data_IF_398409340027
#
_entry.id   IF_398409340027
#
_cell.length_a   1.000
_cell.length_b   1.000
_cell.length_c   1.000
_cell.angle_alpha   90.00
_cell.angle_beta   90.00
_cell.angle_gamma   90.00
#
_symmetry.space_group_name_H-M   'P 1'
#
loop_
_entity.id
_entity.type
_entity.pdbx_description
1 polymer ?
#
# COMPACT_ATOMS: atom_id res chain seq x y z
N UNK A 1 -14.33 26.87 26.80
CA UNK A 1 -15.29 25.79 27.76
C UNK A 1 -15.10 24.58 26.36
N UNK A 2 -14.54 24.11 25.19
CA UNK A 2 -13.98 23.29 24.72
C UNK A 2 -12.90 22.18 25.19
N UNK A 3 -11.80 22.63 26.00
CA UNK A 3 -11.09 21.62 26.65
C UNK A 3 -11.55 21.23 27.66
N UNK A 4 -12.61 21.20 28.51
CA UNK A 4 -12.97 20.31 29.28
C UNK A 4 -13.50 19.25 28.65
N UNK A 5 -13.90 19.17 27.35
CA UNK A 5 -14.95 18.07 27.31
C UNK A 5 -14.33 16.71 26.55
N UNK A 6 -13.23 16.77 26.37
CA UNK A 6 -11.73 15.80 25.82
C UNK A 6 -11.42 15.32 26.79
N UNK A 7 -11.43 15.44 27.75
CA UNK A 7 -10.37 14.93 29.33
C UNK A 7 -11.86 13.94 29.61
N UNK A 8 -12.93 14.04 29.82
CA UNK A 8 -14.12 13.77 30.36
C UNK A 8 -14.52 11.91 29.76
N UNK A 9 -14.13 12.44 28.14
CA UNK A 9 -14.75 11.02 28.02
C UNK A 9 -13.56 10.20 27.53
N UNK A 10 -11.69 10.57 27.83
CA UNK A 10 -11.05 9.08 27.98
C UNK A 10 -11.29 8.34 29.08
N UNK A 11 -11.37 9.25 30.14
CA UNK A 11 -11.56 8.57 31.43
C UNK A 11 -13.17 7.46 31.62
N UNK A 12 -14.18 7.72 30.97
CA UNK A 12 -15.52 7.30 31.06
C UNK A 12 -14.96 5.71 30.15
N UNK A 13 -14.60 5.75 29.13
CA UNK A 13 -13.47 4.45 28.90
C UNK A 13 -12.72 4.15 29.45
N UNK A 14 -11.95 4.15 30.04
CA UNK A 14 -11.52 3.79 31.14
C UNK A 14 -11.94 2.75 31.85
N UNK A 15 -12.56 3.68 32.33
CA UNK A 15 -13.77 2.99 33.66
C UNK A 15 -14.42 2.06 33.30
N UNK A 16 -15.15 1.97 31.95
CA UNK A 16 -16.15 0.80 31.80
C UNK A 16 -15.41 -0.42 31.60
N UNK A 17 -13.76 -0.69 31.34
CA UNK A 17 -13.22 -1.72 30.70
C UNK A 17 -12.55 -2.25 32.30
N UNK A 18 -12.78 -1.23 33.52
CA UNK A 18 -12.07 -2.07 35.23
C UNK A 18 -13.47 -2.69 35.38
N UNK A 19 -14.30 -2.27 35.21
CA UNK A 19 -16.04 -3.23 36.16
C UNK A 19 -16.21 -4.24 35.57
N UNK A 20 -15.53 -4.79 34.54
CA UNK A 20 -16.01 -5.88 33.77
C UNK A 20 -15.07 -6.90 34.11
N UNK A 21 -13.98 -6.71 34.79
CA UNK A 21 -12.74 -7.48 34.83
C UNK A 21 -12.61 -7.69 36.02
N UNK A 22 -13.86 -8.79 36.79
CA UNK A 22 -13.57 -9.55 37.85
C UNK A 22 -12.67 -10.77 37.69
N UNK A 23 -12.03 -11.09 36.36
CA UNK A 23 -11.31 -12.41 35.99
C UNK A 23 -9.40 -11.90 35.85
N UNK A 24 -8.93 -12.25 36.55
CA UNK A 24 -7.38 -12.58 36.12
C UNK A 24 -7.25 -12.92 35.28
N UNK A 25 -7.41 -12.08 33.91
CA UNK A 25 -7.06 -12.86 33.00
C UNK A 25 -5.76 -12.62 32.49
N UNK A 26 -4.48 -13.18 32.61
CA UNK A 26 -3.41 -13.02 31.91
C UNK A 26 -2.97 -12.85 31.02
N UNK A 27 -3.20 -11.39 30.37
CA UNK A 27 -3.22 -11.16 28.85
C UNK A 27 -1.57 -11.59 28.50
N UNK A 28 -1.56 -12.53 28.00
CA UNK A 28 -0.16 -12.69 26.88
C UNK A 28 1.12 -11.31 26.78
N UNK A 29 1.89 -10.95 26.79
CA UNK A 29 2.76 -10.15 26.38
C UNK A 29 2.34 -9.73 24.85
N UNK A 30 2.34 -10.35 24.28
CA UNK A 30 1.69 -10.18 22.73
C UNK A 30 0.39 -9.54 22.60
N UNK A 31 -0.27 -9.36 23.65
CA UNK A 31 -1.59 -8.62 23.42
C UNK A 31 -1.51 -7.50 23.97
N UNK A 32 -0.37 -7.16 25.18
CA UNK A 32 -0.26 -6.31 25.38
C UNK A 32 0.76 -4.79 24.73
N UNK A 33 1.76 -5.73 23.92
CA UNK A 33 2.36 -5.43 22.42
C UNK A 33 1.47 -4.59 21.95
N UNK A 34 0.62 -5.61 21.05
CA UNK A 34 -0.38 -5.33 20.45
C UNK A 34 -1.38 -4.06 20.98
N UNK A 35 -1.73 -3.96 22.11
CA UNK A 35 -2.76 -2.76 22.89
C UNK A 35 -1.84 -1.27 22.73
N UNK A 36 -0.15 -1.54 23.17
CA UNK A 36 0.53 -0.64 23.13
C UNK A 36 0.60 0.20 21.50
N UNK A 37 1.21 -0.89 20.83
CA UNK A 37 0.87 -0.49 19.29
C UNK A 37 -0.14 0.48 18.81
N UNK A 38 -1.30 -0.28 19.59
CA UNK A 38 -2.21 0.43 18.90
C UNK A 38 -2.72 2.01 19.70
N UNK A 39 -1.88 1.81 20.82
CA UNK A 39 -2.26 3.14 21.55
C UNK A 39 -0.97 4.56 20.91
N UNK A 40 -0.13 3.89 20.12
CA UNK A 40 1.14 4.46 19.79
C UNK A 40 0.08 4.80 18.41
N UNK A 41 -0.02 3.69 17.44
CA UNK A 41 -1.02 4.40 16.69
C UNK A 41 -2.21 5.41 16.58
N UNK A 42 -2.89 5.49 17.53
CA UNK A 42 -4.01 5.68 17.81
C UNK A 42 -3.40 7.75 18.04
N UNK A 43 -2.37 7.82 19.06
CA UNK A 43 -1.67 8.91 19.53
C UNK A 43 -0.71 9.47 17.66
N UNK A 44 -0.28 8.57 16.90
CA UNK A 44 0.37 9.32 15.88
C UNK A 44 -0.83 9.65 14.92
N UNK A 45 -1.86 8.80 15.11
CA UNK A 45 -2.99 9.43 14.31
C UNK A 45 -3.98 10.73 14.72
N UNK A 46 -3.60 10.80 16.11
CA UNK A 46 -4.37 12.29 16.63
C UNK A 46 -3.11 13.26 16.30
N UNK A 47 -1.83 13.28 16.14
CA UNK A 47 -1.10 14.42 15.60
C UNK A 47 -0.90 14.58 13.90
N UNK A 48 -1.54 13.67 13.60
CA UNK A 48 -1.77 13.42 12.01
C UNK A 48 -3.54 14.40 11.44
N UNK A 49 -4.14 14.65 12.33
CA UNK A 49 -5.35 15.48 12.08
C UNK A 49 -5.29 16.62 11.58
N UNK A 50 -6.19 16.43 9.79
CA UNK A 50 -6.33 17.70 9.50
C UNK A 50 -8.09 18.30 9.22
N UNK A 51 -7.24 19.26 10.25
CA UNK A 51 -9.23 19.71 10.61
C UNK A 51 -9.75 20.78 9.61
N UNK A 52 -9.22 21.24 8.57
CA UNK A 52 -10.00 21.89 7.23
C UNK A 52 -9.73 21.38 6.41
N UNK A 53 -10.73 21.69 4.83
CA UNK A 53 -10.73 20.86 3.78
C UNK A 53 -9.32 22.10 3.05
N UNK A 54 -8.95 23.00 3.72
CA UNK A 54 -8.39 23.77 3.29
C UNK A 54 -6.50 23.58 3.45
N UNK A 55 -6.58 22.86 4.66
CA UNK A 55 -5.31 21.96 4.73
C UNK A 55 -5.00 21.12 3.90
N UNK A 56 -6.36 20.05 3.70
CA UNK A 56 -6.36 19.56 2.55
C UNK A 56 -6.16 19.59 1.35
N UNK A 57 -6.88 20.33 0.91
CA UNK A 57 -6.66 20.97 -0.85
C UNK A 57 -4.46 21.53 -0.68
N UNK A 58 -4.38 21.99 0.52
CA UNK A 58 -3.29 22.41 0.17
C UNK A 58 -1.92 21.53 0.41
N UNK A 59 -2.59 20.42 1.13
CA UNK A 59 -1.12 19.28 1.21
C UNK A 59 -1.40 18.41 -0.13
N UNK A 60 -2.54 18.39 -0.73
CA UNK A 60 -2.80 17.48 -2.02
C UNK A 60 -2.30 18.25 -3.36
N UNK A 61 -1.98 19.69 -3.45
CA UNK A 61 -1.44 20.60 -4.18
C UNK A 61 0.14 20.66 -4.02
N UNK A 62 0.52 20.35 -2.94
CA UNK A 62 1.95 20.18 -2.41
C UNK A 62 1.77 18.55 -3.10
N UNK A 63 1.34 17.69 -2.88
CA UNK A 63 2.24 16.31 -3.15
C UNK A 63 1.95 15.92 -4.48
N UNK A 64 0.47 17.17 -5.62
CA UNK A 64 1.22 16.72 -6.66
C UNK A 64 2.01 17.80 -7.15
N UNK A 65 2.63 18.93 -6.94
CA UNK A 65 3.93 19.80 -7.14
C UNK A 65 5.03 18.80 -6.80
N UNK A 66 5.02 17.73 -5.61
CA UNK A 66 6.11 17.35 -5.43
C UNK A 66 6.46 15.86 -6.73
N UNK A 67 5.44 15.21 -6.82
CA UNK A 67 5.20 14.31 -7.83
C UNK A 67 5.45 14.86 -9.35
N UNK A 68 4.99 15.71 -10.01
CA UNK A 68 5.20 16.78 -10.76
C UNK A 68 6.96 16.68 -10.71
N UNK A 69 7.39 17.28 -9.90
CA UNK A 69 8.97 16.94 -10.07
C UNK A 69 10.04 16.01 -10.22
N UNK A 70 9.58 14.97 -9.52
CA UNK A 70 9.73 13.49 -9.56
C UNK A 70 9.59 13.09 -11.10
N UNK A 71 8.34 13.22 -11.42
CA UNK A 71 8.07 12.61 -12.79
C UNK A 71 8.97 13.33 -13.64
N UNK A 72 8.93 14.93 -13.59
CA UNK A 72 9.99 15.02 -14.31
C UNK A 72 11.77 15.02 -14.47
N UNK A 73 12.42 14.82 -13.21
CA UNK A 73 13.65 14.11 -13.35
C UNK A 73 13.75 12.30 -13.84
N UNK A 74 11.66 11.79 -13.62
CA UNK A 74 12.25 10.53 -14.21
C UNK A 74 12.27 11.04 -15.61
N UNK A 75 11.73 11.98 -16.42
CA UNK A 75 11.38 12.12 -17.40
C UNK A 75 12.69 13.06 -18.12
N UNK A 76 13.75 12.58 -17.29
CA UNK A 76 15.39 13.23 -17.63
C UNK A 76 15.95 11.96 -18.71
N UNK A 77 15.81 10.94 -17.85
CA UNK A 77 16.14 9.43 -17.91
C UNK A 77 15.73 8.87 -18.59
N UNK A 78 14.39 8.87 -18.44
CA UNK A 78 13.50 7.29 -19.55
C UNK A 78 12.87 7.91 -20.60
N UNK A 79 12.48 8.02 -21.24
CA UNK A 79 11.69 7.69 -22.46
C UNK A 79 9.74 7.36 -22.26
N UNK A 80 9.62 6.64 -20.71
CA UNK A 80 8.50 6.56 -20.52
C UNK A 80 8.52 6.42 -18.86
N UNK A 81 8.13 7.39 -18.41
CA UNK A 81 8.06 7.61 -16.92
C UNK A 81 6.79 6.40 -16.47
N UNK A 82 7.03 5.66 -16.05
CA UNK A 82 6.64 4.63 -15.07
C UNK A 82 6.10 5.33 -13.32
N UNK A 83 4.94 5.69 -12.85
CA UNK A 83 4.61 5.26 -11.73
C UNK A 83 3.50 4.65 -11.29
N UNK A 84 3.25 4.38 -10.14
CA UNK A 84 2.70 3.17 -9.42
C UNK A 84 1.40 3.87 -9.63
N UNK A 85 0.00 2.25 -9.54
CA UNK A 85 -1.31 2.61 -10.05
C UNK A 85 -1.75 1.39 -8.73
N UNK A 86 -2.53 1.34 -8.60
CA UNK A 86 -3.57 0.63 -7.74
C UNK A 86 -3.50 -0.65 -8.10
N UNK A 87 -2.51 -1.36 -8.97
CA UNK A 87 -2.00 -2.51 -9.73
C UNK A 87 -0.52 -3.15 -9.80
N UNK A 88 -0.52 -1.76 -9.73
CA UNK A 88 0.78 -1.78 -10.00
C UNK A 88 2.02 -0.84 -9.20
N UNK A 89 3.21 -1.06 -8.74
CA UNK A 89 4.00 -0.46 -7.97
C UNK A 89 5.09 -0.47 -8.79
N UNK A 90 5.76 0.72 -8.54
CA UNK A 90 7.10 1.07 -9.25
C UNK A 90 7.95 1.21 -8.37
N UNK A 91 9.19 0.97 -7.87
CA UNK A 91 10.16 2.09 -7.38
C UNK A 91 11.58 2.08 -7.95
N UNK A 92 12.16 3.59 -7.88
CA UNK A 92 13.22 3.83 -8.33
C UNK A 92 14.41 4.29 -7.58
N UNK A 93 15.88 3.44 -7.38
CA UNK A 93 16.86 3.53 -7.02
C UNK A 93 18.13 4.60 -8.25
N UNK A 94 19.39 4.84 -7.64
CA UNK A 94 20.26 5.06 -7.81
C UNK A 94 20.21 6.23 -8.73
N UNK A 95 19.59 7.39 -7.99
CA UNK A 95 19.09 8.69 -8.90
C UNK A 95 18.00 8.59 -10.11
N UNK A 96 17.32 8.22 -10.07
CA UNK A 96 16.38 7.60 -10.96
C UNK A 96 16.01 6.38 -12.17
N UNK A 97 17.81 6.39 -12.06
CA UNK A 97 18.69 5.42 -13.71
C UNK A 97 18.48 3.85 -13.28
N UNK A 98 17.80 3.47 -12.56
CA UNK A 98 17.14 2.13 -12.23
C UNK A 98 15.82 1.62 -11.10
N UNK A 99 15.12 0.68 -12.06
CA UNK A 99 13.93 0.93 -11.46
C UNK A 99 13.16 -0.36 -11.19
N UNK A 100 12.58 -1.07 -10.47
CA UNK A 100 11.65 -1.87 -10.25
C UNK A 100 10.03 -1.54 -10.99
N UNK A 101 9.14 -2.29 -12.24
CA UNK A 101 7.90 -2.09 -11.90
C UNK A 101 7.13 -3.60 -11.71
N UNK A 102 6.56 -3.77 -11.04
CA UNK A 102 5.77 -4.80 -10.62
C UNK A 102 4.37 -4.66 -11.10
N UNK A 103 3.45 -5.66 -11.56
CA UNK A 103 2.48 -5.49 -11.89
C UNK A 103 1.81 -6.98 -11.47
N UNK A 104 0.73 -6.66 -10.21
CA UNK A 104 0.45 -7.26 -9.25
C UNK A 104 -1.06 -8.07 -9.66
N UNK A 105 -1.43 -7.67 -10.32
CA UNK A 105 -2.58 -8.55 -11.79
C UNK A 105 -2.07 -9.33 -12.64
N UNK A 106 -1.25 -8.93 -13.20
CA UNK A 106 -0.53 -10.04 -14.32
C UNK A 106 0.93 -11.04 -13.36
N UNK A 107 1.29 -10.37 -12.65
CA UNK A 107 2.21 -11.11 -11.67
C UNK A 107 3.21 -11.38 -12.36
N UNK A 108 3.97 -9.84 -13.02
CA UNK A 108 4.84 -10.18 -13.35
C UNK A 108 5.82 -8.54 -13.32
N UNK A 109 7.30 -9.00 -12.70
CA UNK A 109 8.05 -7.47 -12.05
C UNK A 109 8.89 -7.65 -13.36
N UNK A 110 9.37 -6.05 -13.51
CA UNK A 110 10.38 -6.05 -14.75
C UNK A 110 12.06 -4.77 -14.05
N UNK A 111 12.88 -5.56 -13.60
CA UNK A 111 13.75 -4.80 -13.39
C UNK A 111 14.61 -4.34 -14.36
N UNK A 112 14.66 -3.12 -14.21
CA UNK A 112 15.87 -2.05 -15.50
C UNK A 112 16.55 -1.11 -14.71
N UNK A 113 17.41 -0.83 -15.85
CA UNK A 113 18.54 -0.19 -15.28
C UNK A 113 19.13 1.14 -16.35
N UNK A 114 19.22 2.29 -16.09
CA UNK A 114 20.03 3.47 -17.51
C UNK A 114 21.30 2.89 -17.46
N UNK A 115 22.22 3.12 -18.30
CA UNK A 115 23.53 3.48 -17.58
C UNK A 115 24.08 3.98 -18.78
N UNK A 116 25.40 4.67 -18.82
CA UNK A 116 26.04 5.88 -19.81
C UNK A 116 26.53 5.31 -20.69
N UNK A 117 26.59 5.41 -21.85
CA UNK A 117 27.25 4.99 -23.09
C UNK A 117 28.88 4.93 -23.20
N UNK A 118 29.29 5.77 -22.07
CA UNK A 118 30.77 6.14 -22.04
C UNK A 118 31.12 5.49 -20.68
N UNK A 119 30.56 4.67 -20.01
CA UNK A 119 30.66 3.74 -19.21
C UNK A 119 31.62 2.33 -19.51
N UNK A 120 33.06 2.23 -19.12
CA UNK A 120 33.73 1.72 -19.47
C UNK A 120 33.57 -0.29 -18.69
N UNK A 121 32.38 -0.63 -17.79
CA UNK A 121 31.93 -1.55 -16.49
C UNK A 121 30.06 -1.13 -16.82
N UNK A 122 29.91 -1.42 -18.52
CA UNK A 122 28.44 -1.18 -18.20
C UNK A 122 27.81 -2.77 -17.62
N UNK A 123 28.19 -3.67 -18.06
CA UNK A 123 27.91 -5.14 -17.05
C UNK A 123 27.87 -5.22 -15.79
N UNK A 124 29.17 -5.54 -15.40
CA UNK A 124 29.47 -5.17 -13.60
C UNK A 124 28.26 -4.01 -12.87
N UNK A 125 28.20 -2.94 -13.73
CA UNK A 125 27.66 -1.44 -13.03
C UNK A 125 26.07 -2.17 -12.97
N UNK A 126 25.23 -2.80 -13.91
CA UNK A 126 24.42 -2.86 -14.14
C UNK A 126 23.88 -4.33 -13.59
N UNK A 127 24.82 -5.03 -13.29
CA UNK A 127 24.22 -6.49 -12.50
C UNK A 127 24.49 -5.95 -10.70
N UNK A 128 25.35 -4.68 -10.43
CA UNK A 128 25.17 -4.71 -9.05
C UNK A 128 23.97 -3.68 -9.21
N UNK A 129 23.60 -2.96 -9.91
CA UNK A 129 22.20 -1.75 -9.52
C UNK A 129 20.93 -3.03 -9.40
N UNK A 130 21.06 -4.01 -10.69
CA UNK A 130 20.05 -4.61 -10.52
C UNK A 130 19.83 -5.62 -9.22
N UNK A 131 20.71 -5.84 -8.58
CA UNK A 131 21.21 -6.46 -7.15
C UNK A 131 20.29 -5.95 -6.19
N UNK A 132 20.91 -4.46 -5.84
CA UNK A 132 20.50 -3.40 -5.12
C UNK A 132 19.15 -3.37 -5.34
N UNK A 133 17.85 -3.46 -6.32
CA UNK A 133 16.70 -2.87 -6.44
C UNK A 133 16.06 -4.26 -6.15
N UNK A 134 16.30 -5.79 -6.51
CA UNK A 134 16.15 -6.12 -6.16
C UNK A 134 15.84 -6.74 -4.35
N UNK A 135 17.06 -6.62 -4.23
CA UNK A 135 17.28 -6.49 -2.50
C UNK A 135 16.18 -5.58 -2.06
N UNK A 136 16.00 -4.43 -2.47
CA UNK A 136 15.33 -3.25 -1.99
C UNK A 136 14.13 -3.63 -1.86
N UNK A 137 13.53 -4.18 -3.03
CA UNK A 137 11.78 -4.33 -3.29
C UNK A 137 11.26 -5.46 -2.48
N UNK A 138 12.55 -6.68 -2.29
CA UNK A 138 12.02 -8.05 -1.75
C UNK A 138 12.44 -7.66 -0.28
N UNK A 139 12.88 -6.79 0.53
CA UNK A 139 13.30 -5.88 1.68
C UNK A 139 11.95 -5.16 1.85
N UNK A 140 11.34 -4.47 1.12
CA UNK A 140 10.51 -3.66 1.60
C UNK A 140 9.08 -3.49 1.93
N UNK A 141 8.68 -3.22 2.94
CA UNK A 141 7.64 -3.34 4.13
C UNK A 141 6.57 -2.55 3.74
N UNK A 142 5.19 -2.66 3.92
CA UNK A 142 4.16 -2.41 4.40
C UNK A 142 4.19 -1.91 6.01
N UNK A 143 3.40 -1.13 6.56
CA UNK A 143 3.29 -0.15 7.83
C UNK A 143 3.32 -1.17 8.44
N UNK A 144 2.86 -3.00 8.14
CA UNK A 144 2.62 -3.26 9.46
C UNK A 144 3.85 -4.26 9.53
N UNK A 145 5.29 -3.39 8.97
CA UNK A 145 5.95 -4.72 8.69
C UNK A 145 6.50 -6.10 7.72
N UNK A 146 5.44 -6.13 7.55
CA UNK A 146 5.56 -7.45 6.29
C UNK A 146 6.07 -7.22 4.90
N UNK A 147 6.88 -7.46 4.21
CA UNK A 147 7.85 -7.52 3.20
C UNK A 147 6.40 -7.66 1.91
N UNK A 148 6.43 -7.10 1.25
CA UNK A 148 4.52 -6.65 0.10
C UNK A 148 5.55 -7.74 -0.91
N UNK A 149 6.45 -8.33 -1.29
CA UNK A 149 6.85 -9.57 -1.99
C UNK A 149 6.60 -10.79 -1.63
N UNK A 150 7.04 -10.67 -0.14
CA UNK A 150 7.11 -12.16 0.87
C UNK A 150 6.14 -13.60 -0.15
N UNK A 151 7.53 -14.64 -0.20
CA UNK A 151 6.61 -15.95 -1.19
C UNK A 151 6.23 -15.76 -2.30
N UNK A 152 6.12 -14.53 -3.05
CA UNK A 152 5.48 -14.22 -4.26
C UNK A 152 6.72 -14.55 -5.70
N UNK A 153 7.58 -15.05 -5.21
CA UNK A 153 9.09 -14.89 -6.25
C UNK A 153 9.30 -16.22 -5.73
N UNK A 154 9.62 -17.28 -6.54
CA UNK A 154 10.45 -18.79 -6.47
C UNK A 154 11.56 -18.68 -7.60
N UNK A 155 12.57 -19.64 -7.10
CA UNK A 155 13.66 -20.01 -7.88
C UNK A 155 13.03 -21.12 -9.07
N UNK A 156 13.98 -21.86 -10.06
CA UNK A 156 13.30 -22.95 -10.56
C UNK A 156 13.21 -24.09 -10.30
N UNK A 157 13.43 -24.39 -8.88
CA UNK A 157 12.74 -25.67 -8.01
C UNK A 157 11.84 -24.96 -7.16
N UNK A 158 10.92 -24.08 -7.10
CA UNK A 158 9.85 -23.18 -6.71
C UNK A 158 10.57 -22.52 -5.23
N UNK A 159 11.63 -22.88 -4.75
CA UNK A 159 12.00 -22.69 -3.22
C UNK A 159 12.10 -20.72 -3.49
N UNK A 160 11.11 -20.50 -2.41
CA UNK A 160 11.11 -18.72 -2.05
C UNK A 160 12.85 -18.17 -2.18
N UNK A 161 12.14 -17.10 -3.14
CA UNK A 161 13.64 -15.83 -3.34
C UNK A 161 13.63 -15.12 -1.68
N UNK A 162 14.76 -15.36 -1.29
CA UNK A 162 14.90 -14.20 0.06
C UNK A 162 16.14 -13.49 0.40
N UNK A 163 16.46 -12.93 1.07
CA UNK A 163 17.44 -12.73 1.52
C UNK A 163 18.95 -12.99 1.03
N UNK A 164 18.68 -14.60 1.77
CA UNK A 164 19.67 -15.42 2.10
C UNK A 164 19.89 -16.09 0.14
N UNK A 165 18.85 -16.35 -0.07
CA UNK A 165 19.12 -16.65 -1.56
C UNK A 165 19.32 -16.06 -2.90
N UNK A 166 19.09 -14.69 -2.76
CA UNK A 166 19.04 -14.07 -3.74
C UNK A 166 20.50 -13.84 -4.68
N UNK A 167 21.05 -14.13 -3.84
CA UNK A 167 22.55 -14.03 -4.74
C UNK A 167 22.58 -15.04 -5.79
N UNK A 168 22.40 -16.55 -5.01
CA UNK A 168 22.09 -17.81 -5.78
C UNK A 168 21.18 -17.53 -7.41
N UNK A 169 20.07 -17.09 -6.87
CA UNK A 169 19.16 -16.75 -8.05
C UNK A 169 19.51 -15.68 -9.02
N UNK A 170 19.63 -14.78 -8.43
CA UNK A 170 20.70 -13.63 -9.34
C UNK A 170 21.43 -14.12 -10.19
N UNK A 171 22.81 -15.08 -9.47
CA UNK A 171 23.33 -15.66 -10.58
C UNK A 171 22.65 -16.74 -11.40
N UNK A 172 21.93 -17.65 -10.86
CA UNK A 172 21.29 -18.45 -11.85
C UNK A 172 20.42 -18.18 -12.84
N UNK A 173 19.46 -17.36 -12.70
CA UNK A 173 18.04 -17.17 -12.71
C UNK A 173 18.33 -15.82 -13.81
N UNK A 174 18.71 -14.75 -13.16
CA UNK A 174 18.47 -13.39 -13.73
C UNK A 174 19.62 -13.02 -14.46
N UNK A 175 20.63 -12.63 -13.80
CA UNK A 175 21.64 -12.09 -15.09
C UNK A 175 21.97 -12.61 -15.99
N UNK A 176 22.13 -14.45 -16.01
CA UNK A 176 21.99 -14.96 -17.70
C UNK A 176 20.81 -14.41 -18.24
N UNK A 177 19.28 -13.74 -18.05
CA UNK A 177 18.62 -13.56 -19.06
C UNK A 177 18.67 -11.63 -19.10
N UNK A 178 19.17 -10.71 -18.52
CA UNK A 178 19.62 -9.59 -18.51
C UNK A 178 19.99 -9.34 -20.07
N UNK A 179 19.16 -8.31 -20.26
CA UNK A 179 19.39 -7.81 -21.97
C UNK A 179 19.92 -6.41 -21.60
N UNK A 180 20.52 -6.21 -22.34
CA UNK A 180 20.88 -4.97 -23.09
C UNK A 180 19.71 -4.60 -24.64
N UNK A 181 18.87 -3.07 -24.06
CA UNK A 181 18.79 -2.89 -25.82
C UNK A 181 19.95 -2.73 -26.68
N UNK A 182 19.24 -2.71 -27.88
CA UNK A 182 20.85 -2.78 -28.82
C UNK A 182 20.88 -1.05 -29.22
N UNK A 183 20.41 -0.16 -29.33
CA UNK A 183 20.58 0.92 -29.36
C UNK A 183 20.33 1.79 -28.28
N UNK A 184 21.04 2.51 -28.02
CA UNK A 184 20.82 3.67 -26.70
C UNK A 184 20.18 4.67 -26.67
N UNK A 185 19.53 4.94 -26.07
CA UNK A 185 18.22 5.76 -25.48
C UNK A 185 19.15 7.27 -24.99
N UNK A 186 18.68 8.06 -25.65
CA UNK A 186 19.48 9.69 -25.49
C UNK A 186 17.81 10.15 -24.32
N UNK A 187 18.45 10.40 -23.44
CA UNK A 187 17.53 11.10 -22.22
C UNK A 187 16.80 12.58 -22.82
N UNK A 188 15.49 13.15 -22.52
CA UNK A 188 15.45 14.94 -21.94
C UNK A 188 16.80 15.57 -21.51
N UNK A 189 17.85 14.96 -21.17
CA UNK A 189 18.90 15.57 -20.43
C UNK A 189 20.31 15.67 -21.13
N UNK A 190 20.12 14.94 -22.73
CA UNK A 190 21.20 14.71 -23.71
C UNK A 190 22.36 13.65 -23.54
N UNK A 191 21.50 12.83 -22.47
CA UNK A 191 22.84 11.93 -22.07
C UNK A 191 22.18 10.21 -22.92
N UNK A 192 23.49 10.25 -23.38
CA UNK A 192 23.08 8.49 -23.95
C UNK A 192 23.28 7.55 -23.03
N UNK A 193 22.33 6.33 -23.05
CA UNK A 193 22.38 5.45 -22.35
C UNK A 193 22.02 4.05 -23.00
N UNK A 194 22.58 3.19 -22.39
CA UNK A 194 21.90 1.73 -22.75
C UNK A 194 20.91 1.65 -21.64
N UNK A 195 19.55 1.06 -21.90
CA UNK A 195 18.78 0.38 -21.23
C UNK A 195 19.19 -1.29 -21.05
N UNK A 196 18.97 -2.01 -19.89
CA UNK A 196 19.52 -3.19 -19.64
C UNK A 196 18.53 -3.59 -18.70
N UNK A 197 16.92 -4.83 -19.04
CA UNK A 197 16.34 -5.09 -18.34
C UNK A 197 16.22 -6.05 -18.07
N UNK A 198 15.41 -7.20 -16.99
CA UNK A 198 15.06 -8.78 -17.14
C UNK A 198 13.73 -8.53 -16.52
N UNK A 199 12.76 -9.62 -17.27
CA UNK A 199 11.50 -9.89 -16.63
C UNK A 199 11.78 -10.87 -15.48
N UNK A 200 10.79 -10.85 -14.34
CA UNK A 200 11.02 -11.52 -13.36
C UNK A 200 9.07 -11.97 -13.39
N UNK A 201 9.26 -13.30 -13.44
CA UNK A 201 7.64 -14.16 -12.93
C UNK A 201 7.40 -14.17 -11.78
N UNK A 202 5.72 -14.13 -11.06
CA UNK A 202 5.36 -14.10 -10.06
C UNK A 202 5.60 -15.76 -9.67
N UNK A 203 4.79 -16.90 -9.10
CA UNK A 203 4.47 -17.82 -8.93
C UNK A 203 3.15 -17.99 -9.41
N UNK A 204 2.73 -18.90 -9.81
CA UNK A 204 1.06 -18.60 -10.41
C UNK A 204 -0.02 -18.46 -9.23
N UNK A 205 0.42 -18.63 -7.81
CA UNK A 205 -0.82 -18.02 -6.83
C UNK A 205 -0.38 -17.29 -6.15
N UNK A 206 0.43 -16.33 -6.58
CA UNK A 206 0.89 -14.79 -5.79
C UNK A 206 -0.13 -14.27 -5.27
N UNK A 207 -1.12 -14.00 -6.26
CA UNK A 207 -2.76 -13.07 -5.71
C UNK A 207 -3.07 -13.85 -4.36
N UNK A 208 -2.82 -15.20 -4.21
CA UNK A 208 -3.48 -16.09 -2.73
C UNK A 208 -2.50 -15.51 -1.80
N UNK A 209 -1.56 -15.37 -2.20
CA UNK A 209 0.01 -15.44 -1.04
C UNK A 209 -0.09 -14.16 -0.95
N UNK A 210 -0.37 -13.02 -1.23
CA UNK A 210 -0.94 -11.40 -1.29
C UNK A 210 -2.41 -11.90 -0.09
N UNK A 211 -3.20 -12.04 -0.62
CA UNK A 211 -4.37 -12.08 -0.22
C UNK A 211 -4.60 -12.55 1.76
N UNK A 212 -3.53 -13.99 1.49
CA UNK A 212 -3.61 -14.47 3.12
C UNK A 212 -4.14 -13.94 4.07
N UNK A 213 -2.97 -13.25 4.17
CA UNK A 213 -2.48 -12.65 5.58
C UNK A 213 -3.79 -11.45 5.77
N UNK A 214 -4.82 -11.20 5.36
CA UNK A 214 -5.57 -10.38 5.24
C UNK A 214 -7.52 -10.75 5.81
N UNK A 215 -7.09 -12.52 5.81
CA UNK A 215 -8.13 -13.28 5.59
C UNK A 215 -9.10 -13.34 7.01
N UNK A 216 -8.29 -12.98 8.40
CA UNK A 216 -8.44 -13.04 8.98
C UNK A 216 -9.09 -11.85 9.53
N UNK A 217 -8.54 -10.89 9.25
CA UNK A 217 -9.14 -9.09 9.44
C UNK A 217 -10.38 -9.07 8.88
N UNK A 218 -10.44 -9.21 7.10
CA UNK A 218 -11.49 -9.28 6.17
C UNK A 218 -12.88 -10.36 7.28
N UNK A 219 -12.65 -11.04 7.69
CA UNK A 219 -13.78 -12.12 8.66
C UNK A 219 -14.04 -11.66 9.65
N UNK A 220 -13.16 -11.09 10.58
CA UNK A 220 -13.74 -9.94 11.52
C UNK A 220 -14.56 -8.70 11.76
N UNK A 221 -14.09 -8.17 10.09
CA UNK A 221 -15.02 -6.54 9.98
C UNK A 221 -15.94 -6.99 9.03
N UNK A 222 -15.82 -8.04 8.11
CA UNK A 222 -17.33 -8.46 7.66
C UNK A 222 -18.42 -9.08 8.77
N UNK A 223 -18.02 -9.89 9.60
CA UNK A 223 -18.94 -10.40 10.94
C UNK A 223 -19.37 -9.05 11.58
N UNK A 224 -18.67 -7.90 11.68
CA UNK A 224 -18.67 -6.79 12.65
C UNK A 224 -20.20 -5.91 11.74
N UNK A 225 -20.09 -6.10 10.41
CA UNK A 225 -20.49 -5.00 9.48
C UNK A 225 -21.92 -5.43 9.21
N UNK A 226 -21.75 -6.68 9.20
CA UNK A 226 -22.75 -7.69 8.73
C UNK A 226 -22.74 -8.28 7.39
N UNK A 227 -21.65 -8.16 6.36
CA UNK A 227 -21.17 -8.47 5.43
C UNK A 227 -20.48 -9.93 4.88
N UNK A 228 -20.70 -10.08 3.37
CA UNK A 228 -20.24 -11.61 3.02
C UNK A 228 -18.68 -11.37 3.42
N UNK A 229 -18.13 -11.88 3.78
CA UNK A 229 -16.47 -11.85 3.99
C UNK A 229 -15.87 -11.75 2.09
N UNK A 230 -16.77 -12.56 1.20
CA UNK A 230 -16.27 -12.65 0.21
C UNK A 230 -16.52 -11.67 -0.70
N UNK A 231 -17.54 -10.62 -0.68
CA UNK A 231 -17.65 -9.55 -0.80
C UNK A 231 -16.49 -8.78 -0.56
N UNK A 232 -16.13 -8.77 0.82
CA UNK A 232 -14.98 -7.87 1.34
C UNK A 232 -14.01 -8.08 0.43
N UNK A 233 -13.28 -8.97 0.17
CA UNK A 233 -12.21 -10.20 -0.42
C UNK A 233 -12.48 -9.91 -1.84
N UNK A 234 -13.58 -9.54 -2.27
CA UNK A 234 -13.66 -8.98 -3.79
C UNK A 234 -13.26 -7.69 -4.46
N UNK A 235 -13.78 -6.63 -3.35
CA UNK A 235 -13.50 -5.52 -3.32
C UNK A 235 -11.57 -5.23 -2.99
N UNK A 236 -11.28 -5.43 -2.22
CA UNK A 236 -9.86 -5.85 -1.81
C UNK A 236 -9.13 -6.24 -3.28
N UNK A 237 -9.58 -7.53 -3.92
CA UNK A 237 -8.93 -7.71 -5.52
C UNK A 237 -9.16 -6.61 -6.20
N UNK A 238 -10.49 -6.18 -6.22
CA UNK A 238 -10.76 -5.25 -7.12
C UNK A 238 -9.91 -3.92 -7.17
N UNK A 239 -9.83 -3.44 -5.74
CA UNK A 239 -9.29 -1.95 -5.73
C UNK A 239 -7.80 -2.15 -6.07
N UNK A 240 -7.46 -2.97 -4.89
CA UNK A 240 -5.53 -3.25 -5.06
C UNK A 240 -4.82 -4.40 -5.63
N UNK A 241 -5.40 -5.22 -5.83
CA UNK A 241 -4.87 -6.73 -5.76
C UNK A 241 -4.48 -6.88 -4.88
N UNK A 242 -4.87 -6.78 -3.35
CA UNK A 242 -4.24 -6.97 -1.98
C UNK A 242 -2.98 -6.32 -2.22
N UNK A 243 -2.32 -5.40 -2.68
CA UNK A 243 -1.61 -4.63 -2.44
C UNK A 243 -2.11 -3.62 -1.04
N UNK A 244 -1.06 -3.38 0.14
CA UNK A 244 -1.78 -2.49 0.52
C UNK A 244 -1.11 -0.66 0.47
N UNK A 245 -0.10 -0.63 -0.45
CA UNK A 245 0.20 0.86 -0.22
C UNK A 245 -0.09 0.98 -2.03
N UNK A 246 -1.01 0.37 -2.63
CA UNK A 246 -1.85 0.92 -3.39
C UNK A 246 -2.45 2.09 -3.60
N UNK A 247 -2.09 3.35 -4.56
CA UNK A 247 -2.72 4.53 -4.57
C UNK A 247 -3.18 4.63 -5.91
N UNK A 248 -4.03 4.79 -6.18
CA UNK A 248 -4.97 5.70 -7.50
C UNK A 248 -4.34 7.09 -7.71
N UNK A 249 -4.62 7.79 -8.96
CA UNK A 249 -4.65 8.69 -9.44
C UNK A 249 -5.60 9.82 -8.56
N UNK A 250 -6.92 9.69 -8.76
CA UNK A 250 -7.70 10.19 -7.35
C UNK A 250 -7.14 9.74 -6.24
N UNK A 251 -6.84 10.75 -4.90
CA UNK A 251 -5.79 9.81 -3.89
C UNK A 251 -6.71 8.79 -3.00
N UNK A 252 -7.04 7.33 -3.38
CA UNK A 252 -7.31 6.73 -3.25
C UNK A 252 -6.38 5.94 -2.63
N UNK A 253 -6.02 5.33 -1.38
CA UNK A 253 -5.19 4.87 -0.56
C UNK A 253 -5.39 3.03 -0.02
N UNK A 254 -4.34 3.05 -0.17
CA UNK A 254 -4.42 1.25 0.45
C UNK A 254 -5.59 -0.05 -0.77
N UNK A 255 -5.82 -0.97 0.86
CA UNK A 255 -6.41 -2.07 -0.39
C UNK A 255 -7.52 -1.89 -0.69
N UNK A 256 -8.61 -1.20 -0.02
CA UNK A 256 -10.14 -1.32 -0.87
C UNK A 256 -10.45 0.57 -1.01
N UNK A 257 -8.79 1.18 -1.48
CA UNK A 257 -9.09 2.36 -2.18
C UNK A 257 -9.30 3.65 -1.22
N UNK A 258 -9.95 3.91 -0.63
CA UNK A 258 -10.50 4.69 0.53
C UNK A 258 -9.77 6.18 0.06
N UNK A 259 -10.74 7.08 -0.22
CA UNK A 259 -10.56 8.56 -0.33
C UNK A 259 -10.55 9.15 1.23
N UNK A 260 -9.80 10.09 1.77
CA UNK A 260 -9.39 10.53 2.96
C UNK A 260 -10.95 11.52 3.26
N UNK A 261 -10.99 12.23 2.57
CA UNK A 261 -12.52 13.52 2.47
C UNK A 261 -13.32 12.57 2.03
N UNK A 262 -14.14 11.80 1.30
CA UNK A 262 -14.98 10.76 0.86
C UNK A 262 -15.19 9.84 2.21
N UNK A 263 -15.55 7.99 1.61
CA UNK A 263 -15.41 7.40 1.58
C UNK A 263 -14.68 6.81 3.24
N UNK A 264 -13.06 7.60 3.48
CA UNK A 264 -12.65 7.59 4.72
C UNK A 264 -13.19 8.15 5.77
N UNK A 265 -13.45 9.74 5.92
CA UNK A 265 -13.78 10.46 6.53
C UNK A 265 -15.43 10.16 7.03
N UNK A 266 -16.49 9.13 6.31
CA UNK A 266 -17.71 9.16 6.86
C UNK A 266 -17.23 7.74 7.32
N UNK A 267 -16.85 6.58 6.87
CA UNK A 267 -16.60 5.86 7.37
C UNK A 267 -15.84 5.42 8.77
N UNK A 268 -14.96 6.32 8.89
CA UNK A 268 -14.28 6.89 10.44
C UNK A 268 -15.40 7.18 11.44
N UNK A 269 -16.48 8.57 11.09
CA UNK A 269 -17.28 8.53 11.64
C UNK A 269 -18.39 7.74 12.37
N UNK A 270 -18.38 7.10 11.06
CA UNK A 270 -19.90 6.31 11.15
C UNK A 270 -19.10 5.04 12.94
N UNK A 271 -18.00 4.69 12.36
CA UNK A 271 -16.66 3.74 13.53
C UNK A 271 -16.73 4.02 15.01
N UNK A 272 -15.66 5.53 14.74
CA UNK A 272 -15.90 6.46 16.06
C UNK A 272 -16.71 7.63 16.38
N UNK A 273 -17.65 7.87 15.66
CA UNK A 273 -18.68 9.07 15.89
C UNK A 273 -17.93 9.89 15.86
N UNK A 274 -16.67 10.36 15.20
CA UNK A 274 -15.87 11.85 15.38
C UNK A 274 -15.92 12.39 13.75
N UNK A 275 -15.70 13.49 13.53
CA UNK A 275 -15.62 13.94 12.09
C UNK A 275 -14.03 13.94 12.12
N UNK A 276 -13.68 13.11 11.11
CA UNK A 276 -11.54 12.91 10.97
C UNK A 276 -11.56 13.13 9.45
N UNK A 277 -10.62 14.47 8.67
CA UNK A 277 -10.13 13.52 7.35
C UNK A 277 -8.71 12.76 7.94
N UNK A 278 -8.67 11.80 7.16
CA UNK A 278 -7.70 10.26 7.75
C UNK A 278 -6.32 10.53 6.77
N UNK A 279 -5.03 10.41 6.90
CA UNK A 279 -3.56 11.04 6.37
C UNK A 279 -3.70 10.12 5.63
N UNK A 280 -2.83 9.61 4.82
CA UNK A 280 -2.15 8.24 3.76
C UNK A 280 -1.47 7.22 4.53
N UNK A 281 -1.01 7.91 5.61
CA UNK A 281 -0.56 6.58 6.03
C UNK A 281 -1.16 5.72 7.13
N UNK A 282 -1.97 6.29 7.45
CA UNK A 282 -3.44 5.87 8.40
C UNK A 282 -3.85 4.85 7.39
N UNK A 283 -4.51 5.24 6.23
CA UNK A 283 -5.08 4.51 5.52
C UNK A 283 -4.59 3.11 4.51
N UNK A 284 -3.04 3.13 4.35
CA UNK A 284 -2.15 2.83 4.40
C UNK A 284 -1.92 1.25 5.47
N UNK A 285 -2.09 1.51 6.45
CA UNK A 285 -2.61 0.20 7.54
C UNK A 285 -3.48 -0.72 6.94
N UNK A 286 -3.49 -2.17 6.69
CA UNK A 286 -3.97 -2.73 6.52
C UNK A 286 -5.20 -3.27 7.35
N UNK A 287 -5.41 -3.05 8.48
CA UNK A 287 -6.09 -3.16 9.79
C UNK A 287 -7.63 -2.34 9.74
N UNK A 288 -6.82 -0.88 9.84
CA UNK A 288 -7.90 0.26 9.89
C UNK A 288 -8.42 0.82 8.07
N UNK A 289 -7.60 0.49 7.15
CA UNK A 289 -8.30 0.18 5.87
C UNK A 289 -9.06 -1.10 5.64
N UNK A 290 -9.14 -1.96 5.73
CA UNK A 290 -10.17 -3.20 5.93
C UNK A 290 -11.63 -2.79 6.60
N UNK A 291 -11.05 -2.12 8.38
CA UNK A 291 -12.36 -1.83 8.93
C UNK A 291 -13.11 -0.83 8.04
N UNK A 292 -12.50 0.19 8.22
CA UNK A 292 -13.45 1.51 7.71
C UNK A 292 -13.71 0.80 6.41
N UNK A 293 -12.96 0.16 5.38
CA UNK A 293 -13.74 -0.09 3.97
C UNK A 293 -14.91 -1.20 3.77
N UNK A 294 -14.73 -1.78 5.20
CA UNK A 294 -16.32 -2.86 5.28
C UNK A 294 -17.46 -1.41 6.18
N UNK A 295 -17.00 -0.98 6.86
CA UNK A 295 -17.63 -0.02 7.30
C UNK A 295 -18.11 0.74 6.06
N UNK A 296 -17.70 1.72 5.07
CA UNK A 296 -18.58 2.25 4.43
C UNK A 296 -19.17 1.22 3.22
N UNK A 297 -18.61 0.10 2.80
CA UNK A 297 -19.79 -0.79 2.02
C UNK A 297 -20.61 -0.99 2.25
N UNK A 298 -21.06 -1.17 3.97
CA UNK A 298 -21.96 -1.46 5.37
C UNK A 298 -23.21 -0.22 4.61
N UNK A 299 -22.36 1.21 4.76
CA UNK A 299 -23.08 2.42 4.77
C UNK A 299 -23.78 2.21 3.10
N UNK A 300 -22.42 1.92 2.05
CA UNK A 300 -23.14 1.96 1.00
C UNK A 300 -24.39 1.56 0.70
N UNK A 301 -24.41 0.13 1.16
CA UNK A 301 -25.00 -1.01 1.14
C UNK A 301 -26.53 -0.93 1.58
N UNK A 302 -26.52 -0.39 3.22
CA UNK A 302 -27.56 -0.40 4.10
C UNK A 302 -28.25 1.04 4.31
N UNK A 303 -27.36 2.05 3.58
CA UNK A 303 -28.10 3.89 4.28
C UNK A 303 -28.44 4.00 2.77
N UNK A 304 -27.49 4.32 1.76
CA UNK A 304 -26.71 4.80 0.24
C UNK A 304 -28.19 4.13 -0.54
N UNK A 305 -27.94 2.83 -0.84
CA UNK A 305 -28.87 1.91 -1.93
C UNK A 305 -29.85 1.59 -1.92
N UNK A 306 -30.17 1.61 -0.53
CA UNK A 306 -31.75 0.93 0.15
C UNK A 306 -32.27 2.44 0.10
N UNK A 307 -32.39 3.31 -0.11
CA UNK A 307 -32.65 4.68 0.21
C UNK A 307 -32.98 5.02 -1.64
N UNK A 308 -31.84 4.41 -2.10
CA UNK A 308 -32.43 4.51 -3.67
C UNK A 308 -33.43 3.77 -4.62
N UNK A 309 -33.63 2.49 -3.60
CA UNK A 309 -34.27 1.08 -4.73
C UNK A 309 -35.44 1.16 -3.66
N UNK A 310 -36.12 1.99 -3.46
CA UNK A 310 -37.64 2.10 -3.34
C UNK A 310 -38.29 3.49 -3.58
N UNK A 311 -38.32 4.21 -4.94
CA UNK A 311 -38.61 5.08 -5.15
C UNK A 311 -40.09 5.29 -5.16
N UNK A 312 -40.98 4.16 -4.42
CA UNK A 312 -42.57 4.25 -4.24
C UNK A 312 -42.23 5.01 -3.01
N UNK A 313 -41.39 4.87 -1.82
CA UNK A 313 -41.77 5.59 -0.79
C UNK A 313 -42.17 7.25 -0.76
N UNK A 314 -41.59 7.58 -1.54
CA UNK A 314 -41.41 9.47 -1.97
C UNK A 314 -43.03 9.35 -3.00
N UNK A 315 -43.64 8.87 -3.36
CA UNK A 315 -44.91 8.77 -3.20
C UNK A 315 -46.25 9.18 -2.60
N UNK A 316 -45.49 8.75 -1.48
CA UNK A 316 -46.99 8.60 -0.71
C UNK A 316 -46.64 9.99 0.66
#
# INVERSE_FOLDING_TARGET
MRRVMVTCLATVLLFTVTVALGQKDTYTDEQKLQEQQWEDLAKEGEDLFIETEQEWNQMLLEQQQAWERMVAEIDRIWLDSLTSTKKEWVDYSDQYSTRSYVNFEKGDMVLATMVITSESRISELSKERIKRQLAKVLSSNNPSGRDILAGQIADSRGEPVTKQTLDRYLNREVFPRLQREPQPVVGKDGVSRYKLSVPIKMIPNHTMVRARPYIPEVKRQAQRFRLRPELVMAVIHTESYFDPMARSHVPAYGLMQLVPIYGGREAYQYVYGRDRVLPANYLYQPAYNIELGAAYLNLLIYKHFVAEANPLKNLY
#
